data_IF_748279655118
#
_entry.id   IF_748279655118
#
_cell.length_a   1.000
_cell.length_b   1.000
_cell.length_c   1.000
_cell.angle_alpha   90.00
_cell.angle_beta   90.00
_cell.angle_gamma   90.00
#
_symmetry.space_group_name_H-M   'P 1'
#
loop_
_entity.id
_entity.type
_entity.pdbx_description
1 polymer ?
#
# COMPACT_ATOMS: atom_id res chain seq x y z
N UNK A 1 -17.84 14.63 -9.23
CA UNK A 1 -17.05 13.85 -9.62
C UNK A 1 -16.49 12.56 -8.58
N UNK A 2 -16.84 11.30 -9.00
CA UNK A 2 -16.47 10.42 -8.18
C UNK A 2 -15.21 10.53 -7.24
N UNK A 3 -14.70 10.03 -5.73
CA UNK A 3 -13.66 10.38 -4.88
C UNK A 3 -13.77 8.80 -4.82
N UNK A 4 -12.12 9.09 -4.90
CA UNK A 4 -11.51 7.73 -4.96
C UNK A 4 -10.19 7.68 -3.53
N UNK A 5 -9.92 6.47 -2.92
CA UNK A 5 -9.49 6.77 -1.73
C UNK A 5 -8.53 5.36 -2.18
N UNK A 6 -7.05 5.32 -2.53
CA UNK A 6 -6.39 4.19 -2.33
C UNK A 6 -5.53 4.23 -1.03
N UNK A 7 -5.67 2.72 -0.63
CA UNK A 7 -5.21 2.14 0.52
C UNK A 7 -3.64 1.31 -0.44
N UNK A 8 -2.74 0.92 0.49
CA UNK A 8 -1.71 -0.48 0.20
C UNK A 8 -0.63 0.32 0.92
N UNK A 9 0.09 -0.41 1.79
CA UNK A 9 1.12 -0.46 2.40
C UNK A 9 2.64 0.55 1.52
N UNK A 10 3.49 0.87 2.28
CA UNK A 10 4.75 1.53 1.94
C UNK A 10 5.27 0.61 0.68
N UNK A 11 6.10 0.46 -0.66
CA UNK A 11 6.15 -0.67 -1.44
C UNK A 11 5.51 -1.81 -2.36
N UNK A 12 3.66 -1.62 -2.21
CA UNK A 12 2.91 -2.10 -3.01
C UNK A 12 2.66 -1.57 -3.97
N UNK A 13 2.98 -0.21 -4.17
CA UNK A 13 2.82 0.26 -5.51
C UNK A 13 1.82 1.11 -6.03
N UNK A 14 1.38 1.68 -4.53
CA UNK A 14 0.20 2.91 -4.61
C UNK A 14 0.76 4.06 -5.40
N UNK A 15 1.73 4.47 -5.95
CA UNK A 15 2.20 5.63 -6.64
C UNK A 15 1.95 4.91 -7.77
N UNK A 16 1.74 4.02 -8.74
CA UNK A 16 2.06 3.39 -10.31
C UNK A 16 0.35 3.34 -10.19
N UNK A 17 -0.71 2.83 -9.32
CA UNK A 17 -2.44 2.90 -9.17
C UNK A 17 -2.91 4.23 -9.34
N UNK A 18 -2.14 4.88 -8.18
CA UNK A 18 -2.48 6.40 -8.54
C UNK A 18 -2.34 7.26 -10.21
N UNK A 19 -1.30 6.75 -10.76
CA UNK A 19 -0.81 7.52 -12.02
C UNK A 19 -1.82 7.00 -12.76
N UNK A 20 -2.24 5.55 -12.93
CA UNK A 20 -3.50 4.67 -13.66
C UNK A 20 -4.75 5.78 -13.65
N UNK A 21 -5.11 6.01 -12.18
CA UNK A 21 -6.53 5.81 -12.00
C UNK A 21 -6.55 7.61 -12.64
N UNK A 22 -5.41 8.59 -12.67
CA UNK A 22 -5.49 9.87 -12.93
C UNK A 22 -5.42 10.26 -14.40
N UNK A 23 -5.14 9.38 -14.90
CA UNK A 23 -4.85 9.20 -16.35
C UNK A 23 -6.14 8.84 -16.87
N UNK A 24 -6.30 7.95 -16.74
CA UNK A 24 -7.89 6.88 -17.18
C UNK A 24 -9.22 7.70 -16.74
N UNK A 25 -9.47 8.36 -15.56
CA UNK A 25 -10.28 8.27 -15.03
C UNK A 25 -10.91 10.05 -14.63
N UNK A 26 -12.25 10.53 -15.03
CA UNK A 26 -12.69 11.45 -14.09
C UNK A 26 -12.57 11.57 -12.73
N UNK A 27 -12.12 11.83 -11.81
CA UNK A 27 -12.07 11.38 -10.45
C UNK A 27 -11.46 12.42 -9.51
N UNK A 28 -12.12 12.29 -8.27
CA UNK A 28 -10.93 13.21 -7.48
C UNK A 28 -10.30 12.21 -6.55
N UNK A 29 -9.13 11.89 -6.52
CA UNK A 29 -8.49 11.27 -5.62
C UNK A 29 -8.15 11.79 -4.54
N UNK A 30 -8.41 11.13 -3.30
CA UNK A 30 -8.19 12.14 -2.12
C UNK A 30 -6.58 11.55 -1.34
N UNK A 31 -6.36 12.64 -1.04
CA UNK A 31 -4.82 12.81 -1.20
C UNK A 31 -4.57 11.91 0.16
N UNK A 32 -3.70 10.72 0.29
CA UNK A 32 -3.43 9.99 2.08
C UNK A 32 -2.30 10.36 2.07
N UNK A 33 -1.66 11.65 1.69
CA UNK A 33 -0.44 12.75 1.93
C UNK A 33 -0.38 13.76 2.29
N UNK A 34 0.54 14.47 3.16
CA UNK A 34 -0.07 15.80 3.62
C UNK A 34 0.62 16.68 1.70
N UNK A 35 -0.13 17.94 2.22
CA UNK A 35 0.01 18.50 0.65
C UNK A 35 1.57 18.88 0.57
N UNK A 36 1.89 18.82 -0.66
CA UNK A 36 3.25 19.32 -0.84
C UNK A 36 3.83 20.66 -0.22
N UNK A 37 2.73 21.59 -0.41
CA UNK A 37 2.96 23.15 0.20
C UNK A 37 3.11 23.02 1.84
N UNK A 38 2.29 22.37 2.44
CA UNK A 38 2.81 22.37 3.67
C UNK A 38 3.94 21.18 3.90
N UNK A 39 3.83 20.11 3.52
CA UNK A 39 4.80 19.06 3.69
C UNK A 39 6.33 19.59 3.10
N UNK A 40 6.86 21.01 2.38
CA UNK A 40 7.70 21.72 2.48
C UNK A 40 8.23 22.42 3.48
N UNK A 41 7.14 23.12 4.17
CA UNK A 41 7.02 23.69 5.61
C UNK A 41 7.80 22.75 6.93
N UNK A 42 6.95 21.34 7.04
CA UNK A 42 7.26 20.45 7.81
C UNK A 42 8.72 19.89 7.50
N UNK A 43 9.25 19.60 6.41
CA UNK A 43 10.24 18.97 6.39
C UNK A 43 11.95 19.79 6.86
N UNK A 44 11.35 21.49 7.49
CA UNK A 44 12.61 22.08 7.70
C UNK A 44 12.35 21.99 9.02
N UNK A 45 11.50 21.58 9.85
CA UNK A 45 11.47 21.20 10.98
C UNK A 45 12.09 19.81 11.74
N UNK A 46 12.48 19.91 12.97
CA UNK A 46 13.31 18.39 13.39
C UNK A 46 11.73 17.75 13.64
N UNK A 47 10.61 18.28 14.21
CA UNK A 47 9.66 17.48 14.43
C UNK A 47 8.55 17.41 13.21
N UNK A 48 8.97 17.21 12.14
CA UNK A 48 7.87 16.84 10.82
C UNK A 48 7.33 15.88 11.04
N UNK A 49 7.59 14.61 11.48
CA UNK A 49 6.82 13.36 12.32
C UNK A 49 5.77 13.62 12.64
N UNK A 50 5.78 14.43 13.85
CA UNK A 50 4.92 14.81 15.23
C UNK A 50 3.58 15.85 14.15
N UNK A 51 4.17 16.55 13.49
CA UNK A 51 3.70 17.70 12.60
C UNK A 51 2.37 16.63 11.14
N UNK A 52 3.10 16.26 11.00
CA UNK A 52 2.28 15.00 9.82
C UNK A 52 0.95 14.46 10.87
N UNK A 53 1.41 14.29 11.63
CA UNK A 53 0.96 13.04 12.89
C UNK A 53 -0.81 14.14 13.26
N UNK A 54 -0.10 15.24 13.89
CA UNK A 54 -1.21 16.15 14.15
C UNK A 54 -1.90 16.91 13.19
N UNK A 55 -1.25 16.90 11.81
CA UNK A 55 -2.21 17.12 10.87
C UNK A 55 -3.35 15.78 10.53
N UNK A 56 -2.85 15.04 10.54
CA UNK A 56 -3.78 13.71 9.90
C UNK A 56 -4.77 13.72 11.42
N UNK A 57 -4.47 14.00 12.57
CA UNK A 57 -5.30 14.15 13.43
C UNK A 57 -6.70 14.89 13.52
N UNK A 58 -6.31 15.85 12.70
CA UNK A 58 -7.19 16.82 12.57
C UNK A 58 -8.12 17.02 11.12
N UNK A 59 -7.31 16.58 9.61
CA UNK A 59 -8.08 16.29 8.88
C UNK A 59 -8.39 15.10 8.87
N UNK A 60 -10.42 14.95 8.90
CA UNK A 60 -10.78 13.92 8.45
C UNK A 60 -11.46 13.51 7.28
N UNK A 61 -11.42 14.40 6.77
CA UNK A 61 -12.40 14.61 5.10
C UNK A 61 -10.94 14.22 4.52
N UNK A 62 -9.51 13.71 4.28
CA UNK A 62 -8.32 12.76 3.54
C UNK A 62 -8.81 11.67 4.10
N UNK A 63 -9.53 11.01 4.73
CA UNK A 63 -9.49 9.50 5.52
C UNK A 63 -8.04 8.98 6.06
N UNK A 64 -7.41 9.93 6.52
CA UNK A 64 -6.27 9.67 6.75
C UNK A 64 -4.97 8.92 5.97
N UNK A 65 -3.60 8.43 6.60
CA UNK A 65 -2.87 8.05 6.04
C UNK A 65 -2.57 7.20 4.81
N UNK A 66 -2.26 7.43 3.58
CA UNK A 66 -2.48 6.05 2.79
C UNK A 66 -1.85 4.49 3.14
N UNK A 67 -1.11 4.55 4.25
CA UNK A 67 -0.11 3.30 4.51
C UNK A 67 -0.80 3.03 5.83
N UNK A 68 -2.55 3.43 6.16
CA UNK A 68 -2.98 3.35 7.78
C UNK A 68 -3.20 1.79 7.82
N UNK A 69 -3.00 1.01 8.99
CA UNK A 69 -4.10 0.18 9.17
C UNK A 69 -5.26 0.73 9.22
N UNK A 70 -6.50 0.27 8.92
CA UNK A 70 -7.78 0.42 9.26
C UNK A 70 -8.24 -0.02 9.84
N UNK A 71 -8.66 0.74 11.26
CA UNK A 71 -9.61 0.39 12.85
C UNK A 71 -10.82 0.26 12.63
N UNK A 72 -11.59 -0.67 13.33
CA UNK A 72 -12.91 -0.26 13.74
C UNK A 72 -13.17 1.60 13.92
N UNK A 73 -12.62 2.34 14.70
CA UNK A 73 -12.84 3.65 14.75
C UNK A 73 -12.55 4.56 13.32
N UNK A 74 -12.18 3.86 12.33
CA UNK A 74 -11.68 4.53 11.34
C UNK A 74 -13.35 4.06 10.58
N UNK A 75 -13.20 2.70 10.62
CA UNK A 75 -14.78 2.61 10.11
C UNK A 75 -16.04 3.36 10.50
N UNK A 76 -15.79 3.73 11.68
CA UNK A 76 -17.59 3.91 12.29
C UNK A 76 -17.38 5.78 11.94
N UNK A 77 -16.18 6.01 12.16
CA UNK A 77 -15.98 7.82 11.49
C UNK A 77 -16.14 7.98 10.51
N UNK A 78 -15.70 7.13 9.66
CA UNK A 78 -16.28 7.64 7.95
C UNK A 78 -17.71 8.15 7.38
N UNK A 79 -17.97 9.19 6.97
CA UNK A 79 -19.64 9.19 6.62
C UNK A 79 -19.56 8.41 5.74
N UNK A 80 -20.72 7.77 6.19
CA UNK A 80 -21.28 6.64 5.17
C UNK A 80 -22.38 7.30 3.78
N UNK A 81 -22.62 8.70 4.28
CA UNK A 81 -23.41 9.59 3.29
C UNK A 81 -22.43 9.85 1.62
N UNK A 82 -21.13 9.61 2.00
CA UNK A 82 -19.82 9.69 0.91
C UNK A 82 -19.41 8.50 0.20
N UNK A 83 -19.98 8.82 -1.00
CA UNK A 83 -19.75 7.92 -2.37
C UNK A 83 -18.61 8.03 -2.74
N UNK A 84 -16.98 7.01 -2.09
CA UNK A 84 -16.33 6.99 -1.97
C UNK A 84 -16.21 5.40 -2.36
N UNK A 85 -15.07 5.45 -3.83
CA UNK A 85 -14.55 4.30 -4.07
C UNK A 85 -13.10 3.63 -3.72
N UNK A 86 -13.20 3.16 -2.76
CA UNK A 86 -12.31 2.59 -2.06
C UNK A 86 -11.65 1.70 -2.90
N UNK A 87 -9.94 1.52 -2.96
CA UNK A 87 -8.82 0.48 -3.85
C UNK A 87 -7.47 0.44 -2.80
N UNK A 88 -7.82 -0.77 -2.40
CA UNK A 88 -6.40 -1.03 -1.35
C UNK A 88 -5.32 -2.20 -2.81
N UNK A 89 -4.24 -2.16 -1.90
CA UNK A 89 -3.17 -2.77 -3.07
C UNK A 89 -2.63 -3.34 -1.99
N UNK A 90 -2.48 -4.50 -2.80
CA UNK A 90 -1.95 -5.68 -1.41
C UNK A 90 -0.37 -6.24 -2.67
N UNK A 91 0.07 -6.58 -2.06
CA UNK A 91 1.67 -7.11 -2.20
C UNK A 91 2.27 -8.61 -2.39
N UNK A 92 2.67 -9.51 -3.08
CA UNK A 92 3.21 -11.07 -2.29
C UNK A 92 4.19 -10.76 -1.13
N UNK A 93 3.94 -11.19 0.27
CA UNK A 93 4.55 -11.07 1.62
C UNK A 93 5.78 -11.23 1.18
N UNK A 94 6.34 -11.79 1.02
CA UNK A 94 7.80 -12.46 0.28
C UNK A 94 8.35 -11.28 -0.73
N UNK A 95 7.97 -11.13 -1.61
CA UNK A 95 8.73 -10.00 -2.33
C UNK A 95 8.35 -8.76 -1.97
N UNK A 96 7.57 -8.35 -0.94
CA UNK A 96 7.36 -7.25 -0.11
C UNK A 96 8.42 -6.80 0.52
N UNK A 97 8.36 -8.16 1.52
CA UNK A 97 9.40 -7.82 2.57
C UNK A 97 10.79 -7.63 1.97
N UNK A 98 11.17 -7.94 0.92
CA UNK A 98 12.34 -7.82 0.53
C UNK A 98 12.85 -6.44 0.15
N UNK A 99 11.54 -5.67 -0.53
CA UNK A 99 10.95 -4.30 -0.73
C UNK A 99 11.24 -3.38 0.33
N UNK A 100 10.67 -3.63 1.48
CA UNK A 100 10.32 -3.21 2.62
C UNK A 100 11.98 -2.81 3.34
N UNK A 101 12.54 -4.35 3.49
CA UNK A 101 13.99 -4.18 4.14
C UNK A 101 15.00 -3.10 3.17
N UNK A 102 14.87 -3.19 1.44
CA UNK A 102 15.53 -2.23 0.96
C UNK A 102 15.09 -1.34 1.27
N UNK A 103 13.73 -0.33 1.75
CA UNK A 103 13.35 0.49 2.31
C UNK A 103 12.31 0.80 2.97
N UNK A 104 13.07 0.59 4.18
CA UNK A 104 12.11 0.63 5.66
C UNK A 104 11.81 1.87 5.65
N UNK A 105 11.37 2.98 5.15
CA UNK A 105 10.84 4.29 5.50
C UNK A 105 10.47 4.36 6.99
N UNK A 106 10.70 5.00 7.42
CA UNK A 106 10.34 5.62 8.63
C UNK A 106 9.67 4.23 10.09
N UNK A 107 10.42 3.17 9.53
CA UNK A 107 9.63 2.36 10.83
C UNK A 107 10.81 1.18 11.38
N UNK A 108 12.39 1.56 11.15
CA UNK A 108 13.22 1.01 12.10
C UNK A 108 14.23 1.57 12.01
N UNK A 109 14.64 0.87 13.60
CA UNK A 109 16.20 1.74 14.24
C UNK A 109 17.34 2.16 13.18
N UNK A 110 18.08 3.21 12.93
CA UNK A 110 18.91 3.88 12.28
C UNK A 110 19.96 2.96 12.17
N UNK A 111 20.06 1.66 13.06
CA UNK A 111 20.71 0.76 12.77
C UNK A 111 20.82 -0.12 11.67
N UNK A 112 21.56 -0.72 10.83
CA UNK A 112 21.27 -1.18 9.29
C UNK A 112 21.55 -2.83 10.11
N UNK A 113 20.28 -3.28 9.81
CA UNK A 113 20.30 -4.86 10.13
C UNK A 113 20.58 -5.79 9.01
N UNK A 114 20.75 -6.72 9.17
CA UNK A 114 20.77 -8.24 7.98
C UNK A 114 18.93 -8.33 7.65
N UNK A 115 18.69 -8.70 6.87
CA UNK A 115 17.63 -9.37 6.75
C UNK A 115 16.71 -10.14 7.47
N UNK A 116 17.38 -11.33 7.90
CA UNK A 116 17.40 -11.96 8.90
C UNK A 116 16.91 -11.43 10.20
N UNK A 117 17.65 -10.70 10.67
CA UNK A 117 17.46 -9.10 11.91
C UNK A 117 16.27 -8.78 11.42
N UNK A 118 15.88 -8.05 10.53
CA UNK A 118 14.61 -7.31 9.85
C UNK A 118 13.61 -8.11 10.11
N UNK A 119 13.11 -9.31 9.75
CA UNK A 119 12.34 -10.05 9.89
C UNK A 119 11.83 -10.57 11.40
N UNK A 120 12.46 -9.98 12.15
CA UNK A 120 11.55 -10.94 13.44
C UNK A 120 11.95 -9.09 14.51
N UNK A 121 12.45 -8.07 13.83
CA UNK A 121 12.41 -6.45 14.18
C UNK A 121 11.00 -6.51 14.77
N UNK A 122 10.91 -6.04 16.30
CA UNK A 122 9.93 -5.20 16.41
C UNK A 122 9.35 -3.79 15.39
N UNK A 123 8.09 -3.50 14.80
CA UNK A 123 7.84 -2.36 14.04
C UNK A 123 7.11 -1.28 14.69
N UNK A 124 7.86 0.19 14.93
CA UNK A 124 7.15 0.87 15.37
C UNK A 124 6.68 1.68 14.60
N UNK A 125 5.27 1.58 14.69
CA UNK A 125 4.38 2.42 13.37
C UNK A 125 4.28 4.31 13.82
N UNK A 126 4.82 5.40 13.06
CA UNK A 126 4.03 6.50 12.94
C UNK A 126 3.09 6.76 13.77
N UNK A 127 2.49 7.54 14.20
CA UNK A 127 0.97 7.62 15.35
C UNK A 127 0.03 7.94 14.09
N UNK A 128 -0.05 8.57 12.82
CA UNK A 128 -1.00 8.39 11.57
C UNK A 128 -1.65 7.10 11.32
N UNK A 129 -0.23 5.76 11.75
CA UNK A 129 -0.36 4.91 11.03
C UNK A 129 -1.24 4.35 11.37
N UNK A 130 -0.88 3.24 12.66
CA UNK A 130 -1.91 2.83 13.82
C UNK A 130 -2.14 3.02 15.04
N UNK A 131 -2.99 3.17 15.74
CA UNK A 131 -3.71 3.41 16.66
C UNK A 131 -3.29 2.61 17.90
N UNK A 132 -2.81 1.44 17.61
CA UNK A 132 -2.85 0.36 18.51
C UNK A 132 -1.25 0.16 19.50
N UNK A 133 -0.67 0.86 18.99
CA UNK A 133 1.01 0.28 19.85
C UNK A 133 1.76 -0.01 18.50
N UNK A 134 2.27 -0.74 18.25
CA UNK A 134 3.55 -1.47 17.47
C UNK A 134 3.02 -2.86 16.83
N UNK A 135 3.80 -3.26 15.80
CA UNK A 135 3.72 -4.83 15.20
C UNK A 135 4.73 -5.65 15.52
N UNK A 136 4.78 -6.91 16.02
CA UNK A 136 5.66 -7.83 16.41
C UNK A 136 6.68 -7.72 15.70
N UNK A 137 6.68 -7.93 14.10
CA UNK A 137 7.23 -8.01 13.02
C UNK A 137 6.97 -7.10 11.87
N UNK A 138 8.07 -7.14 10.84
CA UNK A 138 7.07 -6.71 9.03
C UNK A 138 5.88 -7.79 8.73
N UNK A 139 6.24 -9.24 9.24
CA UNK A 139 5.23 -10.13 8.83
C UNK A 139 3.74 -9.85 9.62
N UNK A 140 4.01 -9.92 10.87
CA UNK A 140 2.81 -9.47 11.32
C UNK A 140 1.82 -7.80 11.23
N UNK A 141 2.67 -6.99 10.45
CA UNK A 141 2.45 -5.98 9.98
C UNK A 141 1.67 -6.39 8.94
N UNK A 142 2.45 -6.84 7.97
CA UNK A 142 1.53 -6.86 6.46
C UNK A 142 0.54 -8.02 6.63
N UNK A 143 0.25 -9.09 8.04
CA UNK A 143 -0.78 -10.01 8.22
C UNK A 143 -2.22 -8.62 8.68
N UNK A 144 -1.86 -7.55 9.74
CA UNK A 144 -2.96 -6.67 10.46
C UNK A 144 -3.06 -5.76 9.25
N UNK A 145 -2.09 -5.01 8.15
CA UNK A 145 -2.89 -4.27 7.36
C UNK A 145 -3.69 -5.16 6.83
N UNK A 146 -3.57 -5.76 5.58
CA UNK A 146 -3.98 -6.72 4.52
C UNK A 146 -5.56 -7.45 5.05
N UNK A 147 -5.64 -7.71 6.75
CA UNK A 147 -6.93 -7.71 7.56
C UNK A 147 -7.99 -6.70 7.73
N UNK A 148 -6.62 -5.28 7.82
CA UNK A 148 -7.98 -3.78 7.73
C UNK A 148 -8.35 -4.06 6.21
N UNK A 149 -7.35 -4.30 5.30
CA UNK A 149 -8.41 -3.96 3.78
C UNK A 149 -9.35 -5.37 3.95
N UNK A 150 -9.13 -6.16 4.10
CA UNK A 150 -10.19 -6.99 3.75
C UNK A 150 -11.37 -6.94 4.39
N UNK A 151 -11.56 -6.18 5.67
CA UNK A 151 -11.94 -5.88 6.95
C UNK A 151 -13.18 -4.05 6.03
N UNK A 152 -11.98 -3.45 5.46
CA UNK A 152 -13.10 -2.41 4.83
C UNK A 152 -13.82 -3.00 4.13
N UNK A 153 -13.42 -4.02 3.04
CA UNK A 153 -14.33 -4.53 2.03
C UNK A 153 -15.90 -4.92 2.86
N UNK A 154 -15.94 -5.54 3.87
CA UNK A 154 -17.14 -5.80 4.89
C UNK A 154 -18.22 -4.89 4.56
N UNK A 155 -17.95 -3.46 4.62
CA UNK A 155 -18.70 -2.18 5.24
C UNK A 155 -18.54 -0.92 3.69
N UNK A 156 -17.94 -1.08 2.81
CA UNK A 156 -18.00 -0.65 1.64
C UNK A 156 -17.81 -1.12 0.55
N UNK A 157 -17.87 -0.19 -0.15
CA UNK A 157 -17.45 -0.53 -2.23
C UNK A 157 -16.16 -0.67 -2.11
N UNK A 158 -15.20 -1.79 -2.11
CA UNK A 158 -14.20 -1.72 -2.18
C UNK A 158 -13.56 -2.83 -3.39
N UNK A 159 -12.48 -2.18 -3.57
CA UNK A 159 -11.42 -3.28 -4.58
C UNK A 159 -10.43 -3.26 -3.89
N UNK A 160 -10.22 -4.80 -3.83
CA UNK A 160 -8.84 -5.31 -3.47
C UNK A 160 -8.03 -6.13 -4.72
N UNK A 161 -6.90 -4.98 -4.65
CA UNK A 161 -5.75 -5.62 -6.05
C UNK A 161 -4.80 -6.21 -5.39
N UNK A 162 -4.16 -6.76 -6.54
CA UNK A 162 -2.83 -7.29 -5.59
C UNK A 162 -2.08 -5.98 -6.63
N UNK A 163 -0.52 -6.47 -6.51
CA UNK A 163 0.33 -5.46 -7.17
C UNK A 163 0.68 -6.29 -8.85
N UNK A 164 0.64 -7.39 -8.59
CA UNK A 164 0.76 -8.85 -9.65
C UNK A 164 -0.35 -8.16 -10.26
N UNK A 165 -1.42 -8.49 -10.33
CA UNK A 165 -2.74 -8.09 -11.31
C UNK A 165 -2.09 -6.64 -11.90
N UNK A 166 -2.24 -5.97 -11.46
CA UNK A 166 -1.78 -4.24 -11.27
C UNK A 166 -0.88 -4.48 -12.19
N UNK A 167 0.18 -4.87 -12.27
CA UNK A 167 1.70 -4.95 -13.29
C UNK A 167 1.46 -5.71 -14.56
N UNK A 168 0.83 -7.03 -14.26
CA UNK A 168 0.86 -7.77 -15.26
C UNK A 168 -1.00 -7.38 -16.54
N UNK A 169 -1.67 -6.90 -15.78
CA UNK A 169 -2.82 -6.62 -16.24
C UNK A 169 -3.42 -5.42 -16.07
N UNK A 170 -2.52 -4.62 -16.55
CA UNK A 170 -2.99 -2.87 -15.80
C UNK A 170 -4.26 -2.72 -16.91
N UNK A 171 -4.59 -2.73 -17.70
CA UNK A 171 -5.70 -2.72 -18.52
C UNK A 171 -6.79 -3.29 -18.06
N UNK A 172 -6.78 -4.63 -17.96
CA UNK A 172 -7.71 -5.41 -17.18
C UNK A 172 -8.61 -4.92 -15.87
N UNK A 173 -7.45 -4.33 -15.38
CA UNK A 173 -7.56 -3.53 -13.90
C UNK A 173 -8.14 -2.21 -13.89
N UNK A 174 -8.35 -2.13 -14.96
CA UNK A 174 -8.74 -0.70 -15.07
C UNK A 174 -10.00 -0.49 -16.26
N UNK A 175 -10.54 -1.79 -16.60
CA UNK A 175 -11.71 -2.11 -17.04
C UNK A 175 -12.82 -2.46 -15.81
N UNK A 176 -11.63 -3.43 -14.78
CA UNK A 176 -12.59 -3.79 -13.70
C UNK A 176 -13.29 -2.72 -12.74
N UNK A 177 -12.14 -1.98 -12.38
CA UNK A 177 -11.72 -0.89 -11.84
C UNK A 177 -13.41 0.57 -12.24
N UNK A 178 -13.63 0.73 -13.78
CA UNK A 178 -14.47 1.09 -14.60
C UNK A 178 -16.20 0.82 -14.18
N UNK A 179 -15.90 -0.61 -14.31
CA UNK A 179 -17.18 -1.65 -14.02
C UNK A 179 -17.30 -1.36 -13.07
N UNK A 180 -17.24 -1.68 -11.80
CA UNK A 180 -17.64 -1.59 -10.10
C UNK A 180 -17.73 -0.37 -9.79
N UNK A 181 -16.87 0.72 -10.23
CA UNK A 181 -17.14 2.31 -8.88
C UNK A 181 -17.93 2.87 -10.14
N UNK A 182 -18.30 3.27 -11.47
CA UNK A 182 -19.02 3.58 -12.69
C UNK A 182 -18.02 4.78 -12.84
N UNK A 183 -16.83 4.37 -13.30
CA UNK A 183 -16.16 5.53 -13.57
C UNK A 183 -16.23 6.29 -14.93
N UNK A 184 -16.54 7.57 -15.13
CA UNK A 184 -15.89 8.03 -15.88
C UNK A 184 -14.95 8.19 -16.60
N UNK A 185 -14.57 7.72 -17.89
CA UNK A 185 -13.38 7.24 -18.32
C UNK A 185 -12.90 8.88 -19.26
N UNK A 186 -11.42 9.11 -19.32
CA UNK A 186 -10.70 10.27 -20.28
C UNK A 186 -10.63 9.38 -21.56
N UNK A 187 -10.07 10.54 -22.23
CA UNK A 187 -9.76 10.17 -23.78
C UNK A 187 -8.79 9.15 -23.92
N UNK A 188 -9.15 8.56 -24.31
CA UNK A 188 -7.63 7.48 -24.98
C UNK A 188 -8.22 6.15 -23.54
N UNK A 189 -8.72 6.05 -23.01
CA UNK A 189 -8.81 5.05 -21.94
C UNK A 189 -8.89 3.64 -22.80
N UNK A 190 -8.74 2.56 -22.25
CA UNK A 190 -7.61 2.45 -20.70
C UNK A 190 -6.17 2.38 -21.83
N UNK A 191 -5.39 3.50 -20.87
CA UNK A 191 -4.09 3.30 -21.28
C UNK A 191 -3.52 3.16 -19.74
N UNK A 192 -2.29 2.32 -20.53
CA UNK A 192 -0.93 2.04 -19.16
C UNK A 192 0.08 3.24 -19.40
N UNK A 193 0.58 3.12 -17.99
CA UNK A 193 1.71 4.32 -18.01
C UNK A 193 2.55 3.74 -16.65
N UNK A 194 3.69 2.72 -17.94
CA UNK A 194 4.67 2.55 -17.14
C UNK A 194 6.40 2.91 -17.07
N UNK A 195 5.96 4.05 -16.21
CA UNK A 195 7.63 4.67 -15.58
C UNK A 195 7.94 4.44 -14.41
N UNK A 196 8.96 4.38 -14.00
CA UNK A 196 9.27 4.41 -13.18
C UNK A 196 9.36 4.92 -12.17
N UNK A 197 9.57 5.28 -10.70
CA UNK A 197 9.11 6.47 -9.94
C UNK A 197 10.54 6.23 -8.77
N UNK A 198 10.73 5.71 -9.29
CA UNK A 198 11.87 4.90 -7.92
C UNK A 198 13.29 4.71 -8.05
N UNK A 199 13.90 4.32 -9.53
CA UNK A 199 14.95 4.53 -10.19
C UNK A 199 15.06 4.38 -11.06
N UNK A 200 16.54 4.99 -11.87
CA UNK A 200 15.98 6.11 -13.01
C UNK A 200 16.57 4.87 -14.12
N UNK A 201 16.98 3.57 -13.62
CA UNK A 201 17.90 2.47 -14.14
C UNK A 201 17.11 1.33 -14.55
N UNK A 202 15.83 1.40 -13.28
CA UNK A 202 15.14 0.69 -13.16
C UNK A 202 13.62 0.70 -14.46
N UNK A 203 13.61 0.06 -15.78
CA UNK A 203 12.46 0.34 -16.57
C UNK A 203 11.01 -0.81 -15.77
N UNK A 204 10.13 -0.43 -16.95
CA UNK A 204 8.99 -1.51 -17.18
C UNK A 204 9.39 -2.93 -16.86
N UNK A 205 9.91 -3.15 -18.15
CA UNK A 205 10.67 -4.63 -18.67
C UNK A 205 10.69 -5.31 -17.24
N UNK A 206 11.91 -4.52 -16.49
CA UNK A 206 12.61 -4.90 -15.52
C UNK A 206 12.08 -5.08 -14.40
N UNK A 207 10.82 -4.46 -14.00
CA UNK A 207 9.17 -4.98 -12.74
C UNK A 207 8.67 -6.38 -13.47
N UNK A 208 8.61 -6.27 -14.77
CA UNK A 208 8.07 -6.88 -15.56
C UNK A 208 8.27 -8.72 -15.41
N UNK A 209 9.83 -8.88 -15.35
CA UNK A 209 10.71 -9.76 -15.57
C UNK A 209 11.34 -10.15 -13.93
N UNK A 210 11.12 -9.17 -13.40
CA UNK A 210 11.52 -9.68 -11.70
C UNK A 210 10.43 -9.93 -10.97
N UNK A 211 9.09 -9.65 -11.46
CA UNK A 211 8.20 -10.37 -10.34
C UNK A 211 7.83 -11.26 -11.40
N UNK A 212 7.50 -11.55 -12.49
CA UNK A 212 7.07 -12.48 -13.37
C UNK A 212 7.67 -13.73 -13.40
N UNK A 213 9.13 -13.57 -13.52
CA UNK A 213 10.02 -14.49 -13.50
C UNK A 213 10.60 -15.04 -11.71
N UNK A 214 9.85 -14.24 -10.96
CA UNK A 214 9.91 -14.43 -9.80
C UNK A 214 11.30 -14.16 -9.01
N UNK A 215 12.16 -13.29 -9.56
CA UNK A 215 13.83 -13.54 -9.36
C UNK A 215 14.13 -13.18 -8.34
N UNK A 216 12.61 -12.39 -7.59
CA UNK A 216 13.40 -11.84 -5.80
C UNK A 216 13.33 -13.24 -5.13
N UNK A 217 12.39 -14.54 -5.33
CA UNK A 217 12.79 -15.77 -4.46
C UNK A 217 14.43 -16.28 -4.37
N UNK A 218 15.77 -16.16 -5.50
CA UNK A 218 16.75 -16.20 -5.29
C UNK A 218 17.42 -15.34 -4.08
N UNK A 219 16.50 -14.53 -3.97
CA UNK A 219 17.20 -13.74 -2.12
C UNK A 219 16.95 -14.01 -1.18
N UNK A 220 16.22 -15.22 -1.07
CA UNK A 220 15.36 -16.00 0.34
C UNK A 220 16.42 -17.04 0.29
N UNK A 221 16.64 -17.33 1.61
CA UNK A 221 17.47 -18.69 2.28
C UNK A 221 15.91 -19.21 2.81
N UNK A 222 16.40 -20.33 2.90
CA UNK A 222 15.52 -21.74 3.48
C UNK A 222 15.11 -21.48 5.12
N UNK A 223 15.90 -20.72 5.56
CA UNK A 223 15.41 -19.97 7.15
C UNK A 223 14.77 -18.54 6.96
N UNK A 224 14.92 -18.03 5.96
CA UNK A 224 14.37 -16.37 5.67
C UNK A 224 13.12 -17.31 5.36
N UNK A 225 12.57 -18.29 4.59
CA UNK A 225 11.00 -18.69 4.18
C UNK A 225 10.93 -19.35 5.74
N UNK A 226 11.05 -19.86 6.31
CA UNK A 226 10.55 -20.66 7.28
C UNK A 226 10.31 -19.23 8.42
N UNK A 227 11.28 -18.08 8.53
CA UNK A 227 10.80 -17.29 9.24
C UNK A 227 9.47 -17.04 9.08
N UNK A 228 9.12 -16.41 7.52
CA UNK A 228 8.10 -15.89 7.32
C UNK A 228 7.10 -16.58 7.40
N UNK A 229 7.25 -17.75 6.91
CA UNK A 229 5.67 -18.93 6.94
C UNK A 229 5.11 -19.51 8.48
N UNK A 230 5.97 -18.61 9.17
CA UNK A 230 5.49 -18.94 10.54
C UNK A 230 4.75 -18.05 10.99
N UNK A 231 5.02 -16.76 10.38
CA UNK A 231 4.34 -15.81 11.28
C UNK A 231 3.23 -15.26 10.12
N UNK A 232 3.28 -15.74 9.03
CA UNK A 232 2.20 -15.32 7.85
C UNK A 232 1.00 -15.95 8.14
N UNK A 233 -0.04 -15.41 7.62
CA UNK A 233 -1.28 -16.00 7.93
C UNK A 233 -1.88 -16.49 6.89
N UNK A 234 -2.50 -17.72 7.08
CA UNK A 234 -2.86 -18.30 5.65
C UNK A 234 -3.94 -17.53 5.36
N UNK A 235 -5.60 -17.86 6.13
CA UNK A 235 -6.33 -17.29 5.44
C UNK A 235 -6.26 -16.13 4.45
N UNK A 236 -5.13 -14.87 5.43
CA UNK A 236 -5.08 -13.54 4.40
C UNK A 236 -4.45 -14.08 2.48
N UNK A 237 -3.38 -15.01 2.90
CA UNK A 237 -2.26 -15.30 1.84
C UNK A 237 -3.34 -15.77 0.61
N UNK A 238 -4.01 -16.65 1.21
CA UNK A 238 -5.20 -17.57 0.52
C UNK A 238 -5.96 -16.28 -0.54
N UNK A 239 -6.47 -15.77 0.90
CA UNK A 239 -7.61 -14.51 0.09
C UNK A 239 -6.96 -13.55 -0.81
N UNK A 240 -5.52 -13.38 -0.86
CA UNK A 240 -5.20 -12.45 -2.02
C UNK A 240 -4.89 -13.54 -3.35
N UNK A 241 -4.91 -14.81 -3.22
CA UNK A 241 -4.40 -15.95 -3.87
C UNK A 241 -2.90 -15.92 -4.25
N UNK A 242 -2.17 -16.13 -3.04
CA UNK A 242 -0.83 -16.19 -2.81
C UNK A 242 -0.71 -17.35 -2.47
N UNK A 243 0.51 -18.21 -2.22
CA UNK A 243 0.85 -19.08 -1.53
C UNK A 243 2.27 -19.08 -0.74
N UNK A 244 1.79 -19.90 0.11
CA UNK A 244 3.43 -20.35 1.20
C UNK A 244 4.47 -20.83 -0.13
N UNK A 245 5.92 -20.53 0.17
CA UNK A 245 6.97 -20.90 -0.52
C UNK A 245 7.40 -22.12 0.70
#
# INVERSE_FOLDING_TARGET
MKKVKIYGERNTGTNYLSKLISINFECELVKGTVPINIDKVFRRLSSKESLRDFYFSITKNNLGWKHRELDETFLKSTPSNISIAFITLTKNPYSWLLSMYNRPYHMFNKKKLSFEEFLVEKCVPLGRECKTGYYENPVDMWNKKNTSYINLAKQFEVELLTYEDLLFNPLEQLIKLKAKFNFIEKEGYPINYMKSTKDDDKNADFYLKYYGEELWRSKLSEENINVINKHLAEDIVDYFGYSFI
#
